data_IF_695054811058
#
_entry.id   IF_695054811058
#
_cell.length_a   1.000
_cell.length_b   1.000
_cell.length_c   1.000
_cell.angle_alpha   90.00
_cell.angle_beta   90.00
_cell.angle_gamma   90.00
#
_symmetry.space_group_name_H-M   'P 1'
#
loop_
_entity.id
_entity.type
_entity.pdbx_description
1 polymer ?
#
# COMPACT_ATOMS: atom_id res chain seq x y z
N UNK A 1 -96.17 2.75 -15.47
CA UNK A 1 -95.07 1.84 -14.85
C UNK A 1 -94.49 1.36 -16.47
N UNK A 2 -93.03 2.20 -16.11
CA UNK A 2 -92.30 2.55 -17.38
C UNK A 2 -91.76 1.10 -18.28
N UNK A 3 -91.88 1.75 -19.42
CA UNK A 3 -90.45 1.03 -20.34
C UNK A 3 -89.23 1.18 -20.65
N UNK A 4 -88.87 -0.05 -20.56
CA UNK A 4 -87.41 0.04 -20.46
C UNK A 4 -86.93 -1.11 -21.54
N UNK A 5 -86.79 -0.52 -23.17
CA UNK A 5 -86.35 -1.35 -24.52
C UNK A 5 -84.67 -0.99 -23.63
N UNK A 6 -83.82 -2.69 -24.32
CA UNK A 6 -83.06 -3.23 -23.58
C UNK A 6 -82.29 -2.96 -25.33
N UNK A 7 -81.75 -1.17 -25.85
CA UNK A 7 -80.51 -1.10 -26.40
C UNK A 7 -79.28 -1.79 -26.29
N UNK A 8 -79.38 -3.23 -26.72
CA UNK A 8 -77.99 -3.95 -26.76
C UNK A 8 -76.85 -2.69 -28.10
N UNK A 9 -75.75 -1.74 -27.31
CA UNK A 9 -74.82 -1.34 -28.08
C UNK A 9 -73.55 -2.23 -28.49
N UNK A 10 -73.45 -2.22 -29.50
CA UNK A 10 -71.81 -2.95 -29.86
C UNK A 10 -70.55 -2.90 -29.32
N UNK A 11 -69.95 -4.22 -28.69
CA UNK A 11 -68.30 -3.60 -28.29
C UNK A 11 -67.65 -3.99 -29.38
N UNK A 12 -66.29 -2.95 -29.70
CA UNK A 12 -65.85 -2.56 -31.10
C UNK A 12 -64.81 -3.71 -30.97
N UNK A 13 -64.53 -3.52 -31.99
CA UNK A 13 -63.50 -4.31 -32.44
C UNK A 13 -61.88 -3.82 -31.84
N UNK A 14 -61.21 -4.69 -31.35
CA UNK A 14 -59.82 -4.38 -30.13
C UNK A 14 -59.01 -4.39 -31.66
N UNK A 15 -58.80 -3.64 -32.10
CA UNK A 15 -57.21 -2.95 -32.84
C UNK A 15 -56.09 -3.68 -31.81
N UNK A 16 -55.56 -4.44 -32.05
CA UNK A 16 -54.41 -4.54 -31.58
C UNK A 16 -53.03 -3.92 -31.88
N UNK A 17 -52.66 -3.03 -31.12
CA UNK A 17 -51.51 -2.11 -31.96
C UNK A 17 -50.28 -3.57 -31.31
N UNK A 18 -49.90 -3.70 -32.43
CA UNK A 18 -48.69 -4.45 -32.06
C UNK A 18 -47.50 -3.66 -31.91
N UNK A 19 -47.47 -2.72 -30.55
CA UNK A 19 -45.97 -2.35 -30.51
C UNK A 19 -44.83 -3.21 -30.58
N UNK A 20 -43.72 -3.11 -31.46
CA UNK A 20 -42.39 -4.11 -31.91
C UNK A 20 -42.08 -3.47 -30.32
N UNK A 21 -41.58 -4.18 -30.08
CA UNK A 21 -40.76 -4.53 -28.57
C UNK A 21 -39.35 -3.87 -29.23
N UNK A 22 -38.57 -3.11 -29.78
CA UNK A 22 -37.41 -2.50 -29.70
C UNK A 22 -36.86 -2.39 -28.60
N UNK A 23 -35.79 -3.54 -28.87
CA UNK A 23 -34.74 -3.82 -27.98
C UNK A 23 -33.79 -2.27 -27.80
N UNK A 24 -33.74 -1.50 -26.90
CA UNK A 24 -33.05 -0.71 -26.83
C UNK A 24 -31.23 -0.96 -26.80
N UNK A 25 -31.24 -0.98 -28.17
CA UNK A 25 -29.50 -1.00 -28.25
C UNK A 25 -28.96 0.10 -27.34
N UNK A 26 -28.59 -0.27 -26.03
CA UNK A 26 -28.18 0.67 -24.83
C UNK A 26 -26.82 0.92 -24.99
N UNK A 27 -26.38 1.63 -26.26
CA UNK A 27 -24.81 2.13 -26.00
C UNK A 27 -24.20 2.55 -24.55
N UNK A 28 -25.66 3.52 -23.56
CA UNK A 28 -25.21 3.78 -22.63
C UNK A 28 -24.63 2.77 -21.44
N UNK A 29 -25.69 1.21 -21.92
CA UNK A 29 -24.90 0.45 -20.39
C UNK A 29 -23.50 0.30 -20.64
N UNK A 30 -23.25 -0.09 -21.96
CA UNK A 30 -21.53 -0.89 -22.51
C UNK A 30 -21.11 0.66 -21.74
N UNK A 31 -21.18 2.07 -22.43
CA UNK A 31 -20.49 2.91 -21.73
C UNK A 31 -20.26 3.25 -20.40
N UNK A 32 -21.31 2.77 -19.67
CA UNK A 32 -21.41 2.75 -18.39
C UNK A 32 -20.49 1.34 -17.59
N UNK A 33 -20.32 0.63 -18.16
CA UNK A 33 -19.58 -0.57 -17.95
C UNK A 33 -18.05 -0.40 -18.07
N UNK A 34 -18.05 0.10 -19.25
CA UNK A 34 -16.19 0.57 -19.90
C UNK A 34 -16.00 1.54 -19.12
N UNK A 35 -16.44 2.75 -18.10
CA UNK A 35 -16.25 3.80 -17.32
C UNK A 35 -15.95 3.03 -15.88
N UNK A 36 -16.78 1.88 -15.40
CA UNK A 36 -16.56 1.28 -14.26
C UNK A 36 -15.11 0.54 -14.38
N UNK A 37 -14.51 -0.02 -15.10
CA UNK A 37 -13.25 -0.87 -16.07
C UNK A 37 -12.12 0.10 -15.95
N UNK A 38 -12.47 0.81 -15.97
CA UNK A 38 -11.11 2.23 -16.92
C UNK A 38 -11.19 2.60 -15.59
N UNK A 39 -11.66 2.66 -14.46
CA UNK A 39 -12.04 3.51 -12.75
C UNK A 39 -11.20 2.56 -11.85
N UNK A 40 -11.10 0.88 -12.30
CA UNK A 40 -11.15 -0.06 -11.51
C UNK A 40 -9.48 -0.52 -11.90
N UNK A 41 -9.74 0.05 -13.01
CA UNK A 41 -7.66 -0.47 -13.38
C UNK A 41 -7.18 0.29 -12.87
N UNK A 42 -7.38 1.82 -13.28
CA UNK A 42 -7.02 3.08 -12.67
C UNK A 42 -6.60 3.09 -10.85
N UNK A 43 -7.60 2.53 -10.21
CA UNK A 43 -7.44 2.07 -8.86
C UNK A 43 -6.33 1.25 -8.56
N UNK A 44 -6.43 -0.20 -9.60
CA UNK A 44 -5.47 -1.13 -9.10
C UNK A 44 -4.31 -0.35 -9.82
N UNK A 45 -3.75 0.18 -10.94
CA UNK A 45 -2.65 1.36 -10.79
C UNK A 45 -2.28 1.77 -9.48
N UNK A 46 -3.09 2.79 -9.15
CA UNK A 46 -2.84 4.15 -8.11
C UNK A 46 -2.35 3.44 -7.01
N UNK A 47 -2.98 1.84 -6.53
CA UNK A 47 -2.64 0.87 -5.58
C UNK A 47 -1.42 0.49 -5.41
N UNK A 48 -0.63 -0.23 -6.85
CA UNK A 48 0.41 -0.60 -7.21
C UNK A 48 1.70 0.56 -6.97
N UNK A 49 1.14 1.91 -7.29
CA UNK A 49 2.54 2.62 -7.44
C UNK A 49 2.73 2.79 -5.92
N UNK A 50 1.24 3.03 -4.78
CA UNK A 50 1.39 3.86 -3.96
C UNK A 50 2.54 2.88 -2.91
N UNK A 51 2.46 1.32 -3.28
CA UNK A 51 3.24 -0.01 -2.52
C UNK A 51 4.49 -0.15 -2.88
N UNK A 52 4.72 0.73 -4.30
CA UNK A 52 6.21 0.48 -4.93
C UNK A 52 6.63 1.60 -4.31
N UNK A 53 6.08 2.95 -3.70
CA UNK A 53 6.31 4.03 -3.37
C UNK A 53 7.40 3.80 -1.94
N UNK A 54 5.97 2.91 -1.24
CA UNK A 54 6.30 2.53 0.20
C UNK A 54 7.62 1.57 -0.02
N UNK A 55 7.79 0.73 -0.63
CA UNK A 55 8.74 0.49 -0.87
C UNK A 55 10.34 0.30 -1.07
N UNK A 56 9.76 1.19 -1.67
CA UNK A 56 11.45 2.89 -2.00
C UNK A 56 11.67 3.33 -1.00
N UNK A 57 10.90 3.63 -0.07
CA UNK A 57 10.58 4.54 0.90
C UNK A 57 11.46 3.48 2.76
N UNK A 58 10.83 2.12 1.93
CA UNK A 58 11.68 1.24 3.38
C UNK A 58 13.21 0.79 2.72
N UNK A 59 13.50 0.58 1.97
CA UNK A 59 15.00 0.41 1.10
C UNK A 59 15.91 1.90 1.44
N UNK A 60 15.48 2.86 1.32
CA UNK A 60 16.21 3.72 1.59
C UNK A 60 16.57 4.03 2.57
N UNK A 61 15.65 3.59 3.86
CA UNK A 61 15.66 3.84 5.24
C UNK A 61 16.67 2.72 5.58
N UNK A 62 16.44 1.51 5.25
CA UNK A 62 17.20 0.31 5.62
C UNK A 62 18.80 0.63 5.04
N UNK A 63 18.52 1.33 4.32
CA UNK A 63 20.51 1.43 3.62
C UNK A 63 21.02 2.68 4.21
N UNK A 64 20.45 3.59 4.95
CA UNK A 64 20.81 4.56 5.79
C UNK A 64 21.19 3.82 6.82
N UNK A 65 20.27 2.90 7.90
CA UNK A 65 20.81 2.24 9.17
C UNK A 65 21.49 1.57 8.88
N UNK A 66 21.84 0.36 7.77
CA UNK A 66 23.46 0.02 7.84
C UNK A 66 24.42 0.59 7.77
N UNK A 67 24.55 1.86 6.78
CA UNK A 67 25.70 2.81 7.01
C UNK A 67 25.82 3.37 8.70
N UNK A 68 25.15 3.49 8.90
CA UNK A 68 24.93 3.79 10.67
C UNK A 68 25.05 3.12 11.51
N UNK A 69 25.14 1.79 11.32
CA UNK A 69 25.78 0.59 11.86
C UNK A 69 27.11 0.63 11.50
N UNK A 70 27.65 0.45 10.29
CA UNK A 70 28.58 0.46 9.83
C UNK A 70 29.44 1.82 10.74
N UNK A 71 29.22 2.89 10.61
CA UNK A 71 29.97 3.39 10.91
C UNK A 71 29.83 3.81 12.53
N UNK A 72 29.23 3.22 13.48
CA UNK A 72 29.40 3.02 14.55
C UNK A 72 29.91 2.18 14.93
N UNK A 73 30.10 0.83 14.55
CA UNK A 73 31.02 -0.49 14.28
C UNK A 73 32.40 -0.59 14.22
N UNK A 74 32.82 0.79 13.33
CA UNK A 74 33.76 1.61 13.04
C UNK A 74 34.77 2.43 14.04
N UNK A 75 34.06 3.42 14.28
CA UNK A 75 33.78 4.12 15.28
C UNK A 75 34.42 3.10 16.88
N UNK A 76 33.79 2.28 17.22
CA UNK A 76 34.10 1.41 18.06
C UNK A 76 35.25 0.63 18.19
N UNK A 77 35.63 0.34 17.19
CA UNK A 77 37.08 -0.46 16.47
C UNK A 77 38.13 0.37 16.93
N UNK A 78 38.08 1.69 16.16
CA UNK A 78 39.00 2.68 16.54
C UNK A 78 39.46 2.81 17.69
N UNK A 79 38.36 3.19 18.24
CA UNK A 79 38.13 3.59 20.05
C UNK A 79 39.21 2.14 20.72
N UNK A 80 38.63 1.51 20.20
CA UNK A 80 39.35 -0.30 20.95
C UNK A 80 40.98 -0.51 20.60
N UNK A 81 41.17 0.14 19.76
CA UNK A 81 42.54 0.28 18.95
C UNK A 81 43.66 1.12 19.84
N UNK A 82 42.59 2.16 19.82
CA UNK A 82 43.34 3.57 20.43
C UNK A 82 43.62 3.46 22.12
N UNK A 83 43.03 1.91 22.64
CA UNK A 83 42.92 1.61 23.88
C UNK A 83 43.86 1.15 24.10
N UNK A 84 44.35 -0.29 23.27
CA UNK A 84 45.80 -0.66 23.22
C UNK A 84 47.23 0.09 22.99
N UNK A 85 47.00 1.44 22.47
CA UNK A 85 47.69 2.09 22.69
C UNK A 85 47.74 3.17 23.86
N UNK A 86 47.08 3.16 24.89
CA UNK A 86 47.26 3.89 25.95
C UNK A 86 47.72 3.10 27.37
N UNK A 87 48.84 3.12 27.87
CA UNK A 87 49.46 2.52 28.99
C UNK A 87 48.95 2.71 30.70
N UNK A 88 47.72 4.43 30.59
CA UNK A 88 46.99 4.66 31.49
C UNK A 88 45.81 3.83 31.40
N UNK A 89 45.43 3.68 32.66
CA UNK A 89 44.50 2.79 33.12
C UNK A 89 43.07 3.58 33.44
N UNK A 90 43.34 4.67 33.45
CA UNK A 90 42.06 5.68 33.42
C UNK A 90 41.64 6.20 31.96
N UNK A 91 42.74 6.45 30.98
CA UNK A 91 42.42 6.76 29.63
C UNK A 91 41.51 5.80 29.27
N UNK A 92 42.25 4.42 28.84
CA UNK A 92 42.13 2.87 29.09
C UNK A 92 40.31 3.04 28.83
N UNK A 93 39.92 2.54 30.21
CA UNK A 93 38.85 2.31 30.78
C UNK A 93 37.66 3.00 29.97
N UNK A 94 37.82 4.77 29.91
CA UNK A 94 36.75 5.55 29.50
C UNK A 94 37.14 5.44 28.17
N UNK A 95 37.83 4.95 27.30
CA UNK A 95 38.09 4.31 25.88
C UNK A 95 36.95 3.42 25.63
N UNK A 96 37.54 2.22 26.22
CA UNK A 96 36.44 0.88 26.36
C UNK A 96 35.05 1.12 26.54
N UNK A 97 35.01 1.89 27.61
CA UNK A 97 33.34 2.46 28.15
C UNK A 97 33.11 2.60 26.79
N UNK A 98 33.48 4.09 26.33
CA UNK A 98 32.73 4.21 25.35
C UNK A 98 32.33 3.75 23.80
N UNK A 99 33.41 3.04 23.74
CA UNK A 99 33.52 1.96 22.46
C UNK A 99 32.48 1.02 22.62
N UNK A 100 32.45 0.11 24.05
CA UNK A 100 30.97 -0.47 24.51
C UNK A 100 29.44 0.15 24.40
N UNK A 101 29.27 1.64 24.43
CA UNK A 101 28.49 2.15 24.32
C UNK A 101 28.21 1.88 22.91
N UNK A 102 28.98 2.28 22.20
CA UNK A 102 28.69 2.23 20.43
C UNK A 102 28.52 1.42 20.03
N UNK A 103 29.30 0.31 20.27
CA UNK A 103 28.50 -1.31 20.20
C UNK A 103 27.08 -1.71 20.16
N UNK A 104 26.67 -1.42 21.97
CA UNK A 104 25.40 -1.34 21.97
C UNK A 104 24.21 -0.90 21.07
N UNK A 105 24.97 0.47 20.67
CA UNK A 105 24.17 1.79 20.10
C UNK A 105 24.03 0.86 18.73
N UNK A 106 25.09 0.28 17.73
CA UNK A 106 25.17 -0.25 16.67
C UNK A 106 24.07 -1.45 17.10
N UNK A 107 23.81 -2.50 17.92
CA UNK A 107 23.50 -4.00 18.26
C UNK A 107 21.55 -3.65 18.48
N UNK A 108 21.49 -2.09 19.09
CA UNK A 108 19.89 -1.63 18.66
C UNK A 108 19.58 -1.34 17.20
N UNK A 109 20.52 -0.48 17.01
CA UNK A 109 19.77 -0.21 15.09
C UNK A 109 20.45 -1.11 14.20
N UNK A 110 20.80 -2.41 14.58
CA UNK A 110 20.58 -4.01 13.95
C UNK A 110 18.93 -4.38 14.16
N UNK A 111 18.60 -4.65 15.67
CA UNK A 111 17.16 -4.77 15.74
C UNK A 111 15.98 -4.15 14.48
N UNK A 112 16.29 -2.89 14.82
CA UNK A 112 15.55 -2.11 13.80
C UNK A 112 15.46 -1.76 12.60
N UNK A 113 16.67 -2.46 12.41
CA UNK A 113 17.10 -3.30 10.81
C UNK A 113 16.75 -4.39 10.38
N UNK A 114 16.56 -5.38 11.05
CA UNK A 114 15.44 -6.48 11.12
C UNK A 114 14.37 -6.36 11.53
N UNK A 115 13.70 -5.23 11.81
CA UNK A 115 11.87 -5.28 11.52
C UNK A 115 11.48 -5.00 10.43
N UNK A 116 12.79 -3.48 9.82
CA UNK A 116 11.73 -3.00 8.53
C UNK A 116 12.57 -4.07 7.35
N UNK A 117 13.16 -4.98 7.39
CA UNK A 117 13.18 -6.34 6.78
C UNK A 117 12.26 -6.87 6.83
N UNK A 118 11.74 -7.50 8.00
CA UNK A 118 10.40 -7.88 7.60
C UNK A 118 8.96 -7.40 7.18
N UNK A 119 8.92 -6.18 7.71
CA UNK A 119 8.04 -4.94 7.19
C UNK A 119 8.06 -5.02 5.27
N UNK A 120 9.69 -5.12 5.19
CA UNK A 120 9.59 -5.43 3.22
C UNK A 120 9.03 -6.62 2.95
N UNK A 121 9.44 -7.54 3.56
CA UNK A 121 8.83 -8.94 3.03
C UNK A 121 7.62 -8.77 2.84
N UNK A 122 6.83 -8.36 3.91
CA UNK A 122 5.39 -8.67 4.19
C UNK A 122 4.73 -7.23 2.97
N UNK A 123 5.43 -6.33 2.47
CA UNK A 123 4.93 -5.33 1.22
C UNK A 123 5.19 -6.15 0.28
N UNK A 124 6.04 -7.19 -0.40
CA UNK A 124 6.67 -7.41 -1.76
C UNK A 124 5.78 -8.78 -1.81
N UNK A 125 4.58 -9.36 -1.04
CA UNK A 125 3.95 -10.31 -0.99
C UNK A 125 2.25 -9.93 -1.18
#
# INVERSE_FOLDING_TARGET
MPVFEIVMVPPQTKMLILIPLLRPNQPELIALEEKKDTIEKEKKQNEKKRKHEEAKGLQSKQRKLELDIDLLLQKADNLSEETEGHSSLKTGHGLLVQSNALRKNAKSKKADLATLQVLERELSI
#
